data_IF_920607567051
#
_entry.id   IF_920607567051
#
_cell.length_a   1.000
_cell.length_b   1.000
_cell.length_c   1.000
_cell.angle_alpha   90.00
_cell.angle_beta   90.00
_cell.angle_gamma   90.00
#
_symmetry.space_group_name_H-M   'P 1'
#
loop_
_entity.id
_entity.type
_entity.pdbx_description
1 polymer ?
#
# COMPACT_ATOMS: atom_id res chain seq x y z
N UNK A 1 28.31 -6.20 -3.54
CA UNK A 1 28.58 -5.58 -2.33
C UNK A 1 27.58 -6.44 -1.07
N UNK A 2 26.66 -6.95 -1.45
CA UNK A 2 26.05 -7.19 -0.58
C UNK A 2 26.12 -9.01 0.21
N UNK A 3 27.02 -9.64 -0.50
CA UNK A 3 27.61 -11.48 -0.42
C UNK A 3 28.64 -11.45 0.63
N UNK A 4 29.25 -10.55 1.04
CA UNK A 4 30.25 -10.39 2.30
C UNK A 4 29.64 -10.56 3.48
N UNK A 5 28.45 -10.16 3.93
CA UNK A 5 28.23 -10.01 5.29
C UNK A 5 27.76 -11.26 5.53
N UNK A 6 26.83 -12.28 4.64
CA UNK A 6 26.35 -13.69 5.57
C UNK A 6 28.25 -14.09 5.94
N UNK A 7 29.11 -13.91 4.94
CA UNK A 7 30.00 -14.88 5.67
C UNK A 7 31.34 -14.74 6.92
N UNK A 8 30.22 -13.61 7.75
CA UNK A 8 30.39 -13.24 8.95
C UNK A 8 30.15 -14.03 10.15
N UNK A 9 29.49 -14.54 9.23
CA UNK A 9 28.90 -15.83 10.42
C UNK A 9 29.84 -16.95 10.46
N UNK A 10 30.31 -17.43 9.45
CA UNK A 10 31.40 -18.92 9.16
C UNK A 10 32.63 -18.59 9.66
N UNK A 11 32.89 -19.57 11.01
CA UNK A 11 34.10 -19.49 11.44
C UNK A 11 35.56 -19.44 10.42
N UNK A 12 35.59 -20.07 9.25
CA UNK A 12 36.58 -19.82 8.33
C UNK A 12 37.12 -18.72 7.69
N UNK A 13 36.03 -17.73 8.19
CA UNK A 13 36.14 -16.15 7.48
C UNK A 13 36.45 -15.05 8.91
N UNK A 14 35.58 -15.41 9.46
CA UNK A 14 35.50 -14.32 10.52
C UNK A 14 36.61 -14.46 11.19
N UNK A 15 37.42 -15.87 11.73
CA UNK A 15 38.73 -15.91 12.40
C UNK A 15 39.87 -14.94 11.86
N UNK A 16 39.91 -14.68 10.24
CA UNK A 16 40.88 -14.00 9.18
C UNK A 16 40.61 -12.47 9.21
N UNK A 17 39.58 -11.52 9.76
CA UNK A 17 38.71 -10.69 9.98
C UNK A 17 39.56 -10.11 11.47
N UNK A 18 39.82 -8.57 11.34
CA UNK A 18 40.32 -7.51 12.47
C UNK A 18 39.39 -7.84 13.58
N UNK A 19 37.66 -7.75 13.19
CA UNK A 19 36.89 -7.40 14.88
C UNK A 19 35.87 -8.71 14.88
N UNK A 20 36.69 -10.38 13.93
CA UNK A 20 35.93 -11.16 14.63
C UNK A 20 34.39 -11.52 13.92
N UNK A 21 33.98 -12.62 15.11
CA UNK A 21 32.70 -13.40 14.85
C UNK A 21 31.34 -11.78 14.51
N UNK A 22 30.47 -11.93 13.52
CA UNK A 22 29.24 -11.28 13.76
C UNK A 22 28.43 -11.94 12.91
N UNK A 23 26.84 -11.39 13.43
CA UNK A 23 25.84 -12.07 12.76
C UNK A 23 24.88 -10.99 11.94
N UNK A 24 26.29 -11.83 10.61
CA UNK A 24 26.04 -10.98 8.98
C UNK A 24 24.70 -11.21 8.14
N UNK A 25 24.21 -12.48 8.84
CA UNK A 25 22.67 -12.37 8.15
C UNK A 25 20.90 -11.65 8.81
N UNK A 26 21.47 -11.13 10.11
CA UNK A 26 20.68 -10.61 10.38
C UNK A 26 20.90 -9.01 9.99
N UNK A 27 22.34 -8.34 9.92
CA UNK A 27 22.56 -7.23 9.17
C UNK A 27 22.08 -7.46 7.86
N UNK A 28 22.29 -8.44 7.00
CA UNK A 28 21.55 -8.31 5.37
C UNK A 28 20.49 -8.33 5.97
N UNK A 29 19.48 -9.05 6.57
CA UNK A 29 17.51 -8.73 6.50
C UNK A 29 17.62 -7.27 6.81
N UNK A 30 17.91 -6.51 7.99
CA UNK A 30 17.66 -5.76 8.03
C UNK A 30 17.96 -4.44 7.28
N UNK A 31 18.64 -4.48 6.39
CA UNK A 31 19.40 -3.67 5.16
C UNK A 31 17.91 -4.10 3.99
N UNK A 32 17.76 -5.15 3.81
CA UNK A 32 16.85 -5.54 2.90
C UNK A 32 15.50 -5.29 3.25
N UNK A 33 15.00 -4.92 4.35
CA UNK A 33 13.73 -4.44 4.87
C UNK A 33 13.78 -3.41 4.88
N UNK A 34 14.69 -2.42 5.23
CA UNK A 34 14.58 -0.70 5.21
C UNK A 34 14.74 -0.59 3.33
N UNK A 35 15.63 -1.52 2.36
CA UNK A 35 15.31 -0.78 1.47
C UNK A 35 13.51 -1.45 0.84
N UNK A 36 12.86 -2.70 0.82
CA UNK A 36 12.03 -3.09 0.67
C UNK A 36 10.88 -1.78 1.09
N UNK A 37 10.91 -1.10 2.60
CA UNK A 37 10.01 -0.48 3.13
C UNK A 37 9.80 1.02 2.26
N UNK A 38 11.19 1.59 1.87
CA UNK A 38 11.54 2.65 1.13
C UNK A 38 11.21 2.47 -0.19
N UNK A 39 10.94 1.78 -0.86
CA UNK A 39 10.54 1.25 -2.39
C UNK A 39 9.00 1.53 -1.89
N UNK A 40 8.24 0.72 -1.11
CA UNK A 40 7.09 0.42 -0.63
C UNK A 40 5.97 2.32 -0.52
N UNK A 41 6.93 2.68 0.40
CA UNK A 41 6.75 3.94 0.83
C UNK A 41 6.34 4.83 -0.44
N UNK A 42 7.64 5.01 -1.12
CA UNK A 42 8.02 5.62 -2.80
C UNK A 42 6.52 5.48 -3.89
N UNK A 43 6.53 3.70 -3.59
CA UNK A 43 5.38 3.47 -4.84
C UNK A 43 4.02 3.95 -4.14
N UNK A 44 3.33 3.52 -3.26
CA UNK A 44 2.13 4.43 -2.63
C UNK A 44 2.28 6.06 -2.83
N UNK A 45 2.85 6.74 -2.45
CA UNK A 45 3.02 8.27 -2.53
C UNK A 45 2.56 8.05 -4.33
N UNK A 46 3.37 7.80 -5.38
CA UNK A 46 2.98 8.34 -6.78
C UNK A 46 1.72 7.78 -7.11
N UNK A 47 1.36 6.25 -6.66
CA UNK A 47 0.08 5.82 -6.84
C UNK A 47 -1.19 6.79 -6.02
N UNK A 48 -0.84 7.15 -5.38
CA UNK A 48 -1.57 8.47 -4.69
C UNK A 48 -2.18 9.15 -5.44
N UNK A 49 -0.92 10.06 -5.81
CA UNK A 49 -0.72 10.94 -7.05
C UNK A 49 -1.63 10.77 -8.16
N UNK A 50 -1.01 9.31 -8.69
CA UNK A 50 -1.62 9.25 -10.00
C UNK A 50 -2.81 9.02 -9.90
N UNK A 51 -3.74 8.27 -8.76
CA UNK A 51 -5.46 7.79 -8.38
C UNK A 51 -6.13 9.60 -8.75
N UNK A 52 -5.31 10.24 -7.67
CA UNK A 52 -6.02 12.09 -7.88
C UNK A 52 -6.03 12.39 -9.47
N UNK A 53 -4.95 12.32 -10.34
CA UNK A 53 -5.01 12.77 -11.14
C UNK A 53 -5.73 11.85 -12.24
N UNK A 54 -6.51 10.79 -12.02
CA UNK A 54 -7.00 9.68 -13.03
C UNK A 54 -8.49 10.14 -12.32
N UNK A 55 -8.81 10.27 -10.91
CA UNK A 55 -10.39 11.42 -10.72
C UNK A 55 -10.29 12.87 -11.59
N UNK A 56 -9.37 13.78 -11.56
CA UNK A 56 -9.46 14.61 -11.94
C UNK A 56 -9.89 15.23 -13.38
N UNK A 57 -9.80 14.09 -14.44
CA UNK A 57 -9.58 13.49 -15.90
C UNK A 57 -10.93 12.49 -16.36
N UNK A 58 -11.71 12.14 -15.29
CA UNK A 58 -12.68 11.27 -14.97
C UNK A 58 -13.83 12.77 -15.05
N UNK A 59 -13.29 13.75 -13.94
CA UNK A 59 -14.49 14.57 -14.06
C UNK A 59 -14.29 15.51 -14.69
N UNK A 60 -13.57 15.82 -15.44
CA UNK A 60 -13.92 16.42 -17.27
C UNK A 60 -14.08 15.65 -18.16
N UNK A 61 -14.44 14.32 -18.30
CA UNK A 61 -14.59 13.82 -18.72
C UNK A 61 -15.97 13.48 -18.82
N UNK A 62 -16.62 13.79 -17.90
CA UNK A 62 -17.79 13.65 -17.78
C UNK A 62 -18.88 14.92 -18.80
N UNK A 63 -19.42 14.53 -19.55
CA UNK A 63 -20.48 15.75 -20.42
C UNK A 63 -20.99 16.18 -19.29
N UNK A 64 -21.33 17.55 -18.86
CA UNK A 64 -22.66 18.33 -18.82
C UNK A 64 -23.62 17.69 -18.61
N UNK A 65 -24.55 16.75 -18.01
CA UNK A 65 -26.17 16.89 -18.69
C UNK A 65 -26.66 17.89 -18.29
N UNK A 66 -27.87 18.38 -18.58
CA UNK A 66 -28.37 19.54 -18.75
C UNK A 66 -29.52 18.76 -17.78
N UNK A 67 -30.14 19.22 -16.79
CA UNK A 67 -31.49 18.94 -16.26
C UNK A 67 -32.88 18.15 -16.83
N UNK A 68 -32.90 19.07 -18.03
CA UNK A 68 -34.00 18.01 -19.15
C UNK A 68 -33.77 16.52 -19.21
N UNK A 69 -32.59 16.16 -18.96
CA UNK A 69 -32.82 14.98 -19.74
C UNK A 69 -32.56 13.78 -19.30
N UNK A 70 -32.99 14.58 -17.50
CA UNK A 70 -32.69 13.39 -16.42
C UNK A 70 -34.59 12.80 -16.18
N UNK A 71 -35.05 14.16 -16.57
CA UNK A 71 -37.17 13.84 -16.54
C UNK A 71 -37.41 12.71 -17.39
N UNK A 72 -36.24 12.55 -18.68
CA UNK A 72 -36.89 11.91 -19.61
C UNK A 72 -36.65 9.72 -18.86
N UNK A 73 -37.40 9.49 -19.14
CA UNK A 73 -37.70 7.69 -18.48
C UNK A 73 -36.81 6.85 -19.75
N UNK A 74 -35.45 6.94 -20.35
CA UNK A 74 -34.92 5.95 -21.29
C UNK A 74 -35.26 4.55 -21.37
N UNK A 75 -36.57 4.14 -21.19
CA UNK A 75 -36.42 2.71 -21.17
C UNK A 75 -37.04 2.22 -22.62
N UNK A 76 -36.29 1.95 -23.41
CA UNK A 76 -36.58 1.31 -24.57
C UNK A 76 -36.41 0.00 -25.19
N UNK A 77 -36.62 -0.28 -25.73
CA UNK A 77 -37.05 -2.61 -25.47
C UNK A 77 -35.61 -3.08 -26.37
N UNK A 78 -34.55 -2.59 -26.01
CA UNK A 78 -33.33 -3.37 -26.33
C UNK A 78 -32.27 -4.06 -24.83
N UNK A 79 -31.24 -5.11 -25.57
CA UNK A 79 -31.19 -6.02 -24.60
C UNK A 79 -30.22 -6.17 -23.67
N UNK A 80 -29.71 -4.85 -23.64
CA UNK A 80 -29.01 -4.18 -22.20
C UNK A 80 -29.67 -3.43 -21.22
N UNK A 81 -30.78 -4.40 -20.60
CA UNK A 81 -31.47 -3.23 -19.42
C UNK A 81 -30.33 -2.63 -18.46
N UNK A 82 -30.98 -2.04 -17.63
CA UNK A 82 -30.50 -1.56 -16.40
C UNK A 82 -29.58 -3.02 -15.38
N UNK A 83 -28.48 -2.74 -15.57
CA UNK A 83 -27.43 -3.42 -14.40
C UNK A 83 -27.80 -2.45 -12.97
N UNK A 84 -29.17 -3.40 -12.32
CA UNK A 84 -29.44 -2.81 -10.95
C UNK A 84 -27.96 -3.72 -10.16
N UNK A 85 -27.33 -2.48 -9.53
CA UNK A 85 -26.45 -3.10 -8.27
C UNK A 85 -26.92 -2.36 -7.50
N UNK A 86 -27.80 -1.98 -7.12
CA UNK A 86 -28.37 -1.75 -5.54
C UNK A 86 -28.47 -3.10 -4.98
N UNK A 87 -27.78 -3.39 -4.16
CA UNK A 87 -27.56 -3.72 -2.25
C UNK A 87 -26.70 -4.44 -1.58
N UNK A 88 -25.23 -4.68 -2.26
CA UNK A 88 -24.36 -5.51 -1.98
C UNK A 88 -22.86 -4.94 -1.42
N UNK A 89 -23.25 -3.32 -0.92
CA UNK A 89 -22.09 -2.64 -0.78
C UNK A 89 -21.92 -1.30 0.69
N UNK A 90 -23.02 -1.94 1.56
CA UNK A 90 -22.94 -0.98 2.68
C UNK A 90 -22.41 -1.92 3.84
N UNK A 91 -21.42 -3.05 3.79
CA UNK A 91 -21.52 -3.76 4.39
C UNK A 91 -19.84 -3.66 4.85
N UNK A 92 -19.25 -3.00 4.25
CA UNK A 92 -17.69 -2.82 4.03
C UNK A 92 -17.33 -1.38 4.81
N UNK A 93 -17.78 -0.57 4.83
CA UNK A 93 -18.13 1.01 5.38
C UNK A 93 -17.79 1.28 6.79
N UNK A 94 -17.87 0.10 7.71
CA UNK A 94 -17.84 0.25 9.23
C UNK A 94 -16.87 -0.75 9.60
N UNK A 95 -15.72 -0.63 9.39
CA UNK A 95 -14.32 -1.35 10.24
C UNK A 95 -13.32 -0.72 9.46
N UNK A 96 -13.31 0.65 9.55
CA UNK A 96 -11.57 1.29 9.50
C UNK A 96 -12.00 2.83 9.46
N UNK A 97 -12.56 2.98 11.32
CA UNK A 97 -12.30 4.40 11.67
C UNK A 97 -12.14 4.04 12.94
N UNK A 98 -10.77 3.77 13.76
CA UNK A 98 -10.54 4.05 15.13
C UNK A 98 -9.14 4.30 15.27
N UNK A 99 -8.56 5.31 14.53
CA UNK A 99 -7.11 5.56 15.27
C UNK A 99 -7.43 6.43 16.44
N UNK A 100 -7.02 6.12 17.88
CA UNK A 100 -6.50 6.79 19.17
C UNK A 100 -7.32 5.82 19.86
N UNK A 101 -5.86 5.49 20.88
CA UNK A 101 -4.83 6.02 21.45
C UNK A 101 -3.44 4.76 21.75
N UNK A 102 -2.29 5.53 22.13
CA UNK A 102 -1.52 5.14 23.17
C UNK A 102 -1.12 3.27 23.92
N UNK A 103 -0.17 3.14 23.10
CA UNK A 103 0.70 2.10 23.22
C UNK A 103 1.97 2.33 23.13
N UNK A 104 2.47 3.52 23.34
CA UNK A 104 4.16 3.67 23.96
C UNK A 104 4.66 1.86 24.85
N UNK A 105 5.64 1.63 24.24
CA UNK A 105 6.00 0.02 24.79
C UNK A 105 6.82 0.58 26.28
N UNK A 106 6.62 0.87 27.68
CA UNK A 106 7.50 1.40 28.52
C UNK A 106 8.13 0.02 28.84
N UNK A 107 9.43 0.27 28.72
CA UNK A 107 10.54 -0.77 29.17
C UNK A 107 10.51 -0.82 30.58
N UNK A 108 9.99 -1.53 31.42
CA UNK A 108 9.99 -2.03 32.83
C UNK A 108 11.70 -2.95 32.54
N UNK A 109 12.59 -2.80 33.52
CA UNK A 109 13.67 -3.68 33.69
C UNK A 109 13.17 -4.31 34.58
N UNK A 110 13.44 -5.70 34.74
CA UNK A 110 13.20 -6.79 36.24
C UNK A 110 14.63 -7.14 36.00
#
# INVERSE_FOLDING_TARGET
MKTRLPLLSLKPYYSKTTYGYARGHEAYAYVENIRKYQLSLEGYLQEKQKKALQVDKFAEAYPAVAPVELASPSYGPFPLGPFSQDDEREKKSLSMAEHSDASTPSLTCT
#
